data_IF_283700399784
#
_entry.id   IF_283700399784
#
_cell.length_a   1.000
_cell.length_b   1.000
_cell.length_c   1.000
_cell.angle_alpha   90.00
_cell.angle_beta   90.00
_cell.angle_gamma   90.00
#
_symmetry.space_group_name_H-M   'P 1'
#
loop_
_entity.id
_entity.type
_entity.pdbx_description
1 polymer ?
#
# COMPACT_ATOMS: atom_id res chain seq x y z
N UNK A 1 -32.14 32.90 -20.52
CA UNK A 1 -30.85 32.24 -21.10
C UNK A 1 -30.92 31.14 -20.32
N UNK A 2 -30.73 29.54 -20.95
CA UNK A 2 -30.39 28.56 -20.43
C UNK A 2 -28.62 28.75 -20.85
N UNK A 3 -28.16 28.74 -19.62
CA UNK A 3 -26.70 28.67 -19.85
C UNK A 3 -26.10 27.07 -19.56
N UNK A 4 -26.15 26.58 -20.47
CA UNK A 4 -25.28 25.03 -20.42
C UNK A 4 -24.53 24.36 -19.99
N UNK A 5 -24.16 24.18 -18.59
CA UNK A 5 -23.06 23.27 -18.08
C UNK A 5 -22.26 22.34 -18.63
N UNK A 6 -20.87 22.65 -19.31
CA UNK A 6 -20.24 22.42 -20.17
C UNK A 6 -19.41 20.83 -19.24
N UNK A 7 -19.22 20.04 -19.38
CA UNK A 7 -19.15 18.69 -18.47
C UNK A 7 -18.14 18.46 -19.39
N UNK A 8 -16.47 18.05 -18.62
CA UNK A 8 -15.54 17.43 -19.12
C UNK A 8 -15.84 15.45 -18.24
N UNK A 9 -15.67 15.06 -19.01
CA UNK A 9 -15.86 13.17 -18.61
C UNK A 9 -14.51 12.66 -18.61
N UNK A 10 -13.20 13.31 -19.35
CA UNK A 10 -12.04 12.68 -19.45
C UNK A 10 -11.75 13.25 -18.07
N UNK A 11 -11.90 13.29 -17.07
CA UNK A 11 -11.87 13.82 -15.66
C UNK A 11 -11.31 12.64 -14.79
N UNK A 12 -10.02 12.39 -14.08
CA UNK A 12 -10.37 10.83 -13.51
C UNK A 12 -9.98 10.78 -12.66
N UNK A 13 -11.06 11.90 -11.46
CA UNK A 13 -11.61 11.72 -10.40
C UNK A 13 -13.05 12.00 -10.15
N UNK A 14 -13.55 13.49 -11.02
CA UNK A 14 -15.02 13.75 -11.23
C UNK A 14 -15.19 14.74 -12.33
N UNK A 15 -16.10 14.18 -12.90
CA UNK A 15 -16.39 15.01 -14.27
C UNK A 15 -16.18 16.58 -13.72
N UNK A 16 -15.45 17.11 -14.28
CA UNK A 16 -15.46 18.98 -14.15
C UNK A 16 -16.58 19.44 -14.88
N UNK A 17 -16.80 20.64 -14.35
CA UNK A 17 -17.98 21.14 -14.76
C UNK A 17 -17.51 22.91 -15.09
N UNK A 18 -18.01 23.38 -16.39
CA UNK A 18 -17.12 24.90 -16.79
C UNK A 18 -18.75 25.51 -16.80
N UNK A 19 -18.50 26.50 -17.35
CA UNK A 19 -19.53 27.78 -17.86
C UNK A 19 -19.65 27.82 -18.83
N UNK A 20 -18.60 27.78 -19.38
CA UNK A 20 -18.54 28.00 -20.83
C UNK A 20 -17.64 26.96 -21.76
N UNK A 21 -18.27 26.82 -22.89
CA UNK A 21 -17.23 25.80 -23.98
C UNK A 21 -16.19 26.21 -24.18
N UNK A 22 -15.42 27.41 -24.07
CA UNK A 22 -14.14 27.96 -24.26
C UNK A 22 -13.25 26.80 -23.07
N UNK A 23 -13.95 27.21 -21.81
CA UNK A 23 -12.97 26.73 -20.60
C UNK A 23 -12.84 25.20 -20.72
N UNK A 24 -14.10 24.54 -21.16
CA UNK A 24 -13.76 22.94 -21.18
C UNK A 24 -12.42 22.77 -22.40
N UNK A 25 -12.70 23.64 -23.71
CA UNK A 25 -11.99 23.29 -24.73
C UNK A 25 -10.31 23.59 -23.83
N UNK A 26 -10.35 24.63 -23.43
CA UNK A 26 -8.80 25.08 -22.64
C UNK A 26 -8.57 23.67 -22.20
N UNK A 27 -9.57 23.48 -20.77
CA UNK A 27 -9.49 22.07 -19.90
C UNK A 27 -8.76 21.02 -20.38
N UNK A 28 -9.34 20.69 -21.90
CA UNK A 28 -8.69 19.45 -22.79
C UNK A 28 -7.63 19.60 -23.15
N UNK A 29 -7.43 20.95 -23.99
CA UNK A 29 -5.68 21.27 -24.19
C UNK A 29 -4.63 21.00 -22.68
N UNK A 30 -4.95 21.27 -22.05
CA UNK A 30 -3.77 21.55 -20.92
C UNK A 30 -4.00 20.05 -19.97
N UNK A 31 -4.50 18.93 -20.50
CA UNK A 31 -4.51 17.66 -20.33
C UNK A 31 -4.28 16.45 -21.72
N UNK A 32 -3.44 16.70 -22.36
CA UNK A 32 -2.82 16.03 -23.44
C UNK A 32 -2.63 14.89 -23.63
N UNK A 33 -2.67 13.85 -22.57
CA UNK A 33 -1.60 12.81 -21.82
C UNK A 33 -3.02 12.26 -21.52
N UNK A 34 -3.79 11.16 -22.81
CA UNK A 34 -4.74 9.96 -22.63
C UNK A 34 -4.81 8.78 -22.14
N UNK A 35 -5.00 7.98 -21.72
CA UNK A 35 -5.37 6.57 -20.90
C UNK A 35 -5.65 5.76 -22.09
N UNK A 36 -4.74 5.11 -23.05
CA UNK A 36 -5.32 3.92 -23.69
C UNK A 36 -5.87 3.16 -23.36
N UNK A 37 -6.75 3.20 -22.26
CA UNK A 37 -7.92 1.95 -21.83
C UNK A 37 -8.94 2.43 -21.13
N UNK A 38 -9.07 4.09 -20.79
CA UNK A 38 -10.18 4.26 -20.08
C UNK A 38 -10.64 5.45 -20.75
N UNK A 39 -9.91 6.64 -21.48
CA UNK A 39 -10.29 7.79 -21.97
C UNK A 39 -10.02 8.87 -21.18
N UNK A 40 -9.32 8.62 -19.94
CA UNK A 40 -9.14 10.00 -19.03
C UNK A 40 -7.88 10.21 -19.18
N UNK A 41 -7.95 12.06 -19.24
CA UNK A 41 -7.07 12.73 -19.47
C UNK A 41 -6.07 13.47 -18.36
N UNK A 42 -4.47 13.40 -18.73
CA UNK A 42 -3.46 14.27 -17.60
C UNK A 42 -3.04 14.96 -18.32
N UNK A 43 -2.49 15.84 -17.09
CA UNK A 43 -1.73 17.07 -17.42
C UNK A 43 -0.10 16.68 -18.20
N UNK A 44 -0.09 15.56 -17.42
CA UNK A 44 1.36 15.06 -17.99
C UNK A 44 1.78 13.75 -18.09
N UNK A 45 2.39 13.07 -18.87
CA UNK A 45 2.81 11.69 -19.12
C UNK A 45 2.88 11.02 -18.03
N UNK A 46 3.47 11.65 -16.98
CA UNK A 46 4.12 10.62 -15.71
C UNK A 46 2.93 10.30 -15.15
N UNK A 47 1.70 11.38 -14.69
CA UNK A 47 0.24 10.99 -14.36
C UNK A 47 -0.47 10.06 -15.15
N UNK A 48 -0.35 9.87 -16.08
CA UNK A 48 -1.23 9.04 -17.24
C UNK A 48 -0.53 8.04 -17.00
N UNK A 49 0.82 7.59 -17.19
CA UNK A 49 1.77 6.35 -16.84
C UNK A 49 1.21 5.76 -15.39
N UNK A 50 1.49 6.12 -14.07
CA UNK A 50 1.18 6.11 -13.32
C UNK A 50 -0.54 5.88 -13.23
N UNK A 51 -1.45 6.32 -13.62
CA UNK A 51 -3.04 5.54 -13.77
C UNK A 51 -2.86 4.50 -14.11
N UNK A 52 -2.32 4.57 -15.16
CA UNK A 52 -2.11 3.07 -16.22
C UNK A 52 -1.63 1.84 -15.34
N UNK A 53 -0.39 2.18 -14.70
CA UNK A 53 0.06 0.99 -13.95
C UNK A 53 -0.56 0.77 -12.68
N UNK A 54 -1.36 1.84 -11.79
CA UNK A 54 -1.99 1.41 -10.46
C UNK A 54 -3.42 0.68 -11.33
N UNK A 55 -4.28 1.30 -11.92
CA UNK A 55 -4.89 0.86 -12.58
C UNK A 55 -5.49 -0.48 -13.53
N UNK A 56 -4.73 -0.29 -14.87
CA UNK A 56 -4.75 -1.05 -15.52
C UNK A 56 -4.23 -1.91 -15.93
N UNK A 57 -2.47 -1.79 -15.59
CA UNK A 57 -1.82 -2.75 -15.59
C UNK A 57 -0.70 -2.99 -14.08
N UNK A 58 -1.40 -2.80 -12.98
CA UNK A 58 -1.12 -3.14 -11.77
C UNK A 58 -1.06 -4.77 -11.47
N UNK A 59 0.62 -5.47 -11.63
CA UNK A 59 0.67 -6.28 -11.30
C UNK A 59 0.22 -6.70 -9.45
N UNK A 60 0.82 -5.66 -9.17
CA UNK A 60 1.38 -6.03 -7.66
C UNK A 60 0.26 -4.79 -6.64
N UNK A 61 -0.12 -5.32 -5.57
CA UNK A 61 -0.91 -4.58 -4.95
C UNK A 61 -0.74 -4.89 -3.63
N UNK A 62 -0.38 -3.92 -2.38
CA UNK A 62 -0.19 -3.79 -0.97
C UNK A 62 -1.65 -4.14 -0.30
N UNK A 63 -1.59 -5.13 0.83
CA UNK A 63 -2.60 -5.32 1.53
C UNK A 63 -2.67 -5.73 3.06
N UNK A 64 -3.05 -5.25 3.95
CA UNK A 64 -2.46 -6.06 5.23
C UNK A 64 -3.18 -7.60 5.68
N UNK A 65 -4.23 -8.28 4.59
CA UNK A 65 -4.69 -9.36 4.65
C UNK A 65 -3.72 -10.13 3.83
N UNK A 66 -2.11 -9.52 3.09
CA UNK A 66 -1.30 -10.51 3.28
C UNK A 66 -0.99 -11.79 5.37
N UNK A 67 -0.81 -10.87 5.58
CA UNK A 67 -0.68 -10.75 7.01
C UNK A 67 -1.73 -11.63 8.15
N UNK A 68 -1.51 -13.32 7.80
CA UNK A 68 -2.40 -13.83 8.39
C UNK A 68 -2.07 -13.92 9.91
N UNK A 69 -0.73 -14.42 10.23
CA UNK A 69 0.19 -14.07 11.31
C UNK A 69 0.84 -13.62 11.96
N UNK A 70 0.79 -13.33 13.08
CA UNK A 70 1.87 -12.84 14.04
C UNK A 70 2.97 -12.68 13.53
N UNK A 71 3.81 -13.97 13.72
CA UNK A 71 5.06 -14.48 13.36
C UNK A 71 5.58 -13.61 12.09
N UNK A 72 4.15 -13.48 10.90
CA UNK A 72 4.37 -11.95 9.61
C UNK A 72 5.30 -11.16 9.95
N UNK A 73 5.20 -10.23 11.27
CA UNK A 73 5.67 -8.91 11.76
C UNK A 73 6.50 -8.81 12.41
N UNK A 74 7.28 -9.83 12.63
CA UNK A 74 8.92 -9.70 13.01
C UNK A 74 9.62 -10.25 12.47
N UNK A 75 11.12 -9.68 11.95
CA UNK A 75 12.04 -10.04 11.52
C UNK A 75 13.33 -10.45 12.16
N UNK A 76 13.84 -11.41 11.48
CA UNK A 76 15.30 -11.43 12.59
C UNK A 76 16.22 -10.06 12.71
N UNK A 77 16.72 -9.73 14.07
CA UNK A 77 17.31 -8.10 14.60
C UNK A 77 18.41 -8.59 13.69
N UNK A 78 18.41 -7.33 12.82
CA UNK A 78 19.98 -6.95 12.11
C UNK A 78 21.23 -6.79 12.92
N UNK A 79 20.73 -6.06 14.52
CA UNK A 79 21.70 -5.81 15.07
C UNK A 79 22.17 -7.14 16.08
N UNK A 80 21.51 -7.88 16.62
CA UNK A 80 20.75 -9.26 17.25
C UNK A 80 20.98 -10.13 16.49
N UNK A 81 21.38 -11.17 15.76
CA UNK A 81 20.79 -12.09 15.04
C UNK A 81 20.75 -13.75 15.69
N UNK A 82 19.57 -14.06 15.46
CA UNK A 82 19.39 -15.24 16.38
C UNK A 82 18.87 -14.89 17.49
N UNK A 83 19.30 -13.67 18.38
CA UNK A 83 19.03 -13.46 19.61
C UNK A 83 17.46 -12.41 19.70
N UNK A 84 17.48 -11.70 19.41
CA UNK A 84 16.29 -10.40 19.01
C UNK A 84 15.88 -11.09 17.57
N UNK A 85 14.39 -10.30 17.47
CA UNK A 85 13.60 -10.14 16.26
C UNK A 85 12.98 -8.57 16.59
N UNK A 86 12.92 -7.76 15.22
CA UNK A 86 12.61 -6.40 14.87
C UNK A 86 11.06 -6.57 14.54
N UNK A 87 10.66 -5.77 14.46
CA UNK A 87 8.90 -5.41 15.13
C UNK A 87 8.88 -4.76 13.57
N UNK A 88 7.93 -5.48 12.60
CA UNK A 88 8.24 -4.47 10.98
C UNK A 88 7.28 -3.16 11.27
N UNK A 89 6.83 -3.06 12.08
CA UNK A 89 6.00 -2.06 12.14
C UNK A 89 6.73 -0.52 12.88
N UNK A 90 7.28 -0.63 13.99
CA UNK A 90 8.07 0.00 14.71
C UNK A 90 9.46 0.04 14.72
N UNK A 91 10.57 -1.00 14.26
CA UNK A 91 11.77 -1.40 14.59
C UNK A 91 12.14 -1.91 15.93
N UNK A 92 11.10 -1.53 17.10
CA UNK A 92 11.47 -1.92 18.14
C UNK A 92 12.20 -3.60 18.66
N UNK A 93 12.86 -3.91 19.21
CA UNK A 93 13.25 -5.11 19.48
C UNK A 93 12.72 -6.17 20.66
N UNK A 94 12.85 -7.35 20.28
CA UNK A 94 11.88 -8.28 21.03
C UNK A 94 13.26 -9.31 21.51
N UNK A 95 13.39 -9.47 22.78
CA UNK A 95 14.97 -10.89 22.97
C UNK A 95 14.05 -11.91 22.96
N UNK A 96 14.93 -13.24 22.78
CA UNK A 96 14.27 -14.55 22.39
C UNK A 96 14.60 -14.70 23.97
N UNK A 97 14.03 -14.99 24.80
CA UNK A 97 14.54 -16.19 26.12
C UNK A 97 14.01 -17.15 26.40
N UNK A 98 14.22 -17.94 25.21
CA UNK A 98 14.29 -19.42 25.51
C UNK A 98 15.62 -19.95 25.30
N UNK A 99 15.89 -20.93 26.11
CA UNK A 99 17.34 -21.27 25.99
C UNK A 99 17.63 -23.42 25.97
N UNK A 100 17.99 -23.94 25.46
CA UNK A 100 18.41 -24.68 25.22
C UNK A 100 19.61 -25.44 24.95
N UNK A 101 19.63 -26.94 24.61
CA UNK A 101 20.94 -27.23 24.11
C UNK A 101 21.23 -27.11 22.93
N UNK A 102 19.80 -26.71 22.08
CA UNK A 102 19.59 -26.28 20.55
C UNK A 102 20.22 -25.17 19.81
N UNK A 103 20.08 -23.59 21.41
CA UNK A 103 20.00 -22.67 20.89
C UNK A 103 19.08 -21.70 21.49
N UNK A 104 18.69 -20.43 20.99
CA UNK A 104 17.94 -19.79 21.85
C UNK A 104 16.35 -19.79 20.61
N UNK A 105 15.79 -19.70 21.52
CA UNK A 105 14.03 -19.54 21.10
C UNK A 105 13.83 -18.81 21.61
N UNK A 106 12.08 -18.84 21.22
CA UNK A 106 10.80 -17.67 21.65
C UNK A 106 10.15 -18.46 22.24
N UNK A 107 10.17 -18.01 23.49
CA UNK A 107 8.84 -19.22 24.79
C UNK A 107 7.86 -18.30 24.42
N UNK A 108 6.60 -18.87 24.85
CA UNK A 108 5.31 -18.49 24.67
C UNK A 108 5.15 -16.91 25.42
N UNK A 109 5.54 -16.77 26.35
CA UNK A 109 5.83 -15.37 27.34
C UNK A 109 6.39 -14.24 26.68
N UNK A 110 7.34 -14.36 25.40
CA UNK A 110 8.00 -14.05 24.55
C UNK A 110 6.35 -13.41 23.62
N UNK A 111 5.84 -14.69 23.09
CA UNK A 111 4.93 -14.26 22.31
C UNK A 111 3.61 -13.41 22.88
N UNK A 112 3.43 -13.92 23.73
CA UNK A 112 2.42 -12.62 24.85
C UNK A 112 2.63 -11.53 24.67
N UNK A 113 3.78 -10.96 25.15
CA UNK A 113 4.58 -9.28 25.04
C UNK A 113 4.35 -8.80 23.67
N UNK A 114 4.80 -9.76 22.64
CA UNK A 114 4.57 -9.66 21.12
C UNK A 114 3.53 -9.17 20.85
N UNK A 115 2.57 -9.81 21.44
CA UNK A 115 1.11 -9.96 20.64
C UNK A 115 0.32 -8.75 20.98
N UNK A 116 0.39 -8.43 22.86
CA UNK A 116 0.17 -7.08 23.14
C UNK A 116 0.78 -6.29 22.71
N UNK A 117 2.09 -5.91 22.29
CA UNK A 117 2.58 -4.84 21.79
C UNK A 117 1.99 -4.56 20.46
N UNK A 118 1.64 -5.52 19.38
CA UNK A 118 1.04 -5.67 18.30
C UNK A 118 -0.56 -5.10 18.13
N UNK A 119 -1.20 -5.48 19.07
CA UNK A 119 -2.58 -4.74 19.12
C UNK A 119 -2.60 -3.73 19.60
N UNK A 120 -1.81 -3.37 21.03
CA UNK A 120 -2.18 -2.31 21.47
C UNK A 120 -1.64 -1.39 20.80
N UNK A 121 0.01 -1.35 20.65
CA UNK A 121 0.08 0.06 19.91
C UNK A 121 -0.23 0.34 18.05
N UNK A 122 0.10 -1.27 17.32
CA UNK A 122 -0.17 -1.12 16.08
C UNK A 122 -1.55 -1.25 15.48
N UNK A 123 -2.35 -1.99 16.39
CA UNK A 123 -4.10 -1.81 15.94
C UNK A 123 -4.26 -3.14 15.34
N UNK A 124 -3.32 -4.23 15.30
CA UNK A 124 -3.43 -5.14 14.38
C UNK A 124 -4.26 -5.99 14.32
N UNK A 125 -5.13 -6.46 13.20
CA UNK A 125 -6.75 -6.39 12.55
C UNK A 125 -7.86 -5.75 13.00
N UNK A 126 -7.53 -4.49 13.22
CA UNK A 126 -8.76 -3.43 13.68
C UNK A 126 -8.34 -2.97 11.77
N UNK A 127 -7.65 -2.98 11.11
CA UNK A 127 -8.13 -2.16 10.10
C UNK A 127 -8.38 -2.83 8.58
N UNK A 128 -9.30 -2.57 7.93
CA UNK A 128 -9.61 -3.21 7.10
C UNK A 128 -8.94 -4.01 6.14
N UNK A 129 -9.06 -5.08 6.25
CA UNK A 129 -7.91 -5.99 5.63
C UNK A 129 -7.94 -6.06 4.01
N UNK A 130 -9.31 -5.91 3.24
CA UNK A 130 -9.78 -5.67 2.14
C UNK A 130 -9.35 -4.98 1.14
N UNK A 131 -8.91 -3.84 2.27
CA UNK A 131 -8.04 -2.47 1.22
C UNK A 131 -7.10 -2.78 0.56
N UNK A 132 -7.19 -2.56 -0.36
CA UNK A 132 -5.88 -2.77 -1.56
C UNK A 132 -5.29 -1.37 -1.70
N UNK A 133 -3.91 -1.53 -1.56
CA UNK A 133 -3.09 -0.14 -2.07
C UNK A 133 -2.43 -0.24 -3.70
N UNK A 134 -2.78 0.31 -4.64
CA UNK A 134 -2.06 0.12 -5.80
C UNK A 134 -1.00 0.84 -5.95
N UNK A 135 -0.51 1.29 -4.81
CA UNK A 135 0.89 2.77 -4.58
C UNK A 135 1.73 2.54 -3.38
N UNK A 136 2.83 1.78 -3.45
CA UNK A 136 3.46 2.22 -1.73
C UNK A 136 3.46 3.23 -1.27
N UNK A 137 3.72 4.41 -1.48
CA UNK A 137 3.64 5.49 -0.46
C UNK A 137 1.81 5.88 0.02
N UNK A 138 1.16 5.21 -0.40
CA UNK A 138 0.14 5.38 0.17
C UNK A 138 -0.34 4.15 1.02
N UNK A 139 0.23 2.78 0.86
CA UNK A 139 0.22 1.70 1.78
C UNK A 139 1.14 2.12 2.78
N UNK A 140 2.55 3.01 2.53
CA UNK A 140 3.41 3.30 3.90
C UNK A 140 2.67 4.63 4.73
N UNK A 141 1.57 5.28 4.15
CA UNK A 141 0.58 6.45 4.41
C UNK A 141 -0.13 5.79 5.45
N UNK A 142 -0.51 4.36 5.03
CA UNK A 142 -1.39 3.39 5.52
C UNK A 142 -1.30 2.97 7.45
N UNK A 143 0.25 2.29 6.69
CA UNK A 143 0.78 1.76 8.09
C UNK A 143 1.53 3.28 9.38
N UNK A 144 1.74 4.35 8.51
CA UNK A 144 2.06 5.36 9.24
C UNK A 144 0.67 5.57 10.13
N UNK A 145 -0.40 5.97 9.41
CA UNK A 145 -1.27 6.65 10.26
C UNK A 145 -2.50 5.11 11.17
N UNK A 146 -2.27 4.17 10.40
CA UNK A 146 -3.50 3.39 10.38
C UNK A 146 -2.80 2.48 11.37
N UNK A 147 -1.43 2.05 11.47
CA UNK A 147 -0.84 1.17 12.52
C UNK A 147 0.61 1.62 13.44
N UNK A 148 0.40 3.11 13.50
CA UNK A 148 1.46 3.79 14.38
C UNK A 148 2.84 3.27 13.39
N UNK A 149 2.92 3.14 12.56
CA UNK A 149 4.38 2.71 11.84
C UNK A 149 5.33 3.97 12.10
N UNK A 150 6.39 3.24 12.28
CA UNK A 150 7.51 4.30 11.69
C UNK A 150 8.41 3.86 10.47
N UNK A 151 9.18 5.00 9.76
CA UNK A 151 9.84 4.85 8.46
C UNK A 151 10.89 4.17 9.15
N UNK A 152 11.62 3.21 8.56
CA UNK A 152 12.93 2.69 8.97
C UNK A 152 13.44 1.86 7.86
N UNK A 153 14.30 0.93 8.09
CA UNK A 153 14.95 -0.32 7.60
C UNK A 153 14.29 -1.55 7.24
N UNK A 154 13.58 -1.74 8.41
CA UNK A 154 12.55 -2.62 8.51
C UNK A 154 10.99 -2.33 7.79
N UNK A 155 10.56 -1.07 7.43
CA UNK A 155 9.63 -0.57 6.67
C UNK A 155 9.63 -1.35 4.98
N UNK A 156 10.71 -1.45 4.36
CA UNK A 156 10.70 -2.46 3.25
C UNK A 156 10.37 -3.43 3.24
N UNK A 157 11.09 -4.52 4.52
CA UNK A 157 10.64 -5.76 4.64
C UNK A 157 9.24 -6.27 4.85
N UNK A 158 8.43 -4.95 5.28
CA UNK A 158 7.03 -5.29 6.12
C UNK A 158 6.38 -5.28 4.97
N UNK A 159 6.74 -3.98 4.40
CA UNK A 159 5.83 -3.37 2.60
C UNK A 159 6.01 -4.60 1.65
N UNK A 160 7.40 -5.33 1.88
CA UNK A 160 7.49 -6.52 0.43
C UNK A 160 6.50 -7.36 1.04
N UNK A 161 6.55 -8.05 2.59
CA UNK A 161 5.90 -8.84 2.62
C UNK A 161 3.97 -8.50 2.81
N UNK A 162 3.72 -7.48 2.67
CA UNK A 162 2.29 -7.05 2.78
C UNK A 162 2.37 -7.13 0.83
N UNK A 163 2.78 -7.14 -0.34
CA UNK A 163 2.56 -7.46 -1.49
C UNK A 163 1.80 -8.35 -2.11
N UNK A 164 0.70 -8.35 -3.04
CA UNK A 164 0.15 -9.44 -3.94
C UNK A 164 0.68 -9.50 -4.89
N UNK A 165 1.67 -9.81 -5.88
CA UNK A 165 1.79 -10.20 -7.49
C UNK A 165 0.39 -11.49 -7.42
N UNK A 166 -0.60 -10.68 -8.98
CA UNK A 166 -1.48 -11.58 -9.75
C UNK A 166 -0.81 -12.55 -10.52
N UNK A 167 -1.36 -13.57 -10.74
CA UNK A 167 -0.88 -14.51 -11.92
C UNK A 167 -1.14 -13.58 -13.24
N UNK A 168 0.23 -13.52 -14.00
CA UNK A 168 -0.09 -13.30 -15.14
C UNK A 168 -1.66 -13.11 -16.15
N UNK A 169 -2.42 -12.14 -16.59
CA UNK A 169 -3.52 -12.36 -17.25
C UNK A 169 -3.06 -13.55 -18.59
N UNK A 170 -4.02 -14.38 -18.42
CA UNK A 170 -4.06 -15.66 -19.31
C UNK A 170 -4.92 -14.67 -20.57
N UNK A 171 -3.45 -14.65 -21.56
CA UNK A 171 -4.14 -13.48 -22.51
C UNK A 171 -4.81 -14.69 -23.33
N UNK A 172 -6.08 -14.86 -23.21
CA UNK A 172 -7.13 -15.27 -24.59
C UNK A 172 -7.08 -14.86 -25.80
N UNK A 173 -6.04 -15.84 -26.48
CA UNK A 173 -5.78 -15.70 -27.86
C UNK A 173 -7.16 -15.95 -28.09
N UNK A 174 -7.99 -15.17 -28.90
CA UNK A 174 -8.66 -15.20 -30.04
C UNK A 174 -9.00 -16.07 -31.11
#
# INVERSE_FOLDING_TARGET
MVTGLHICECCPIKSKKFDTEGELKIHEAENPYECSFCGNRFKNKNEAERHQNSLHLCRDNWSCSVMTGYEQLFFDSRVNPGESDTCGYCGEEFPRSGCNATGVFITDHNWEERIHHLQGIHRFRECNPSKKFFSADHFRQHLKYGHAGISGIWTDELEHACMKEKEPPVQSVV
#
